data_IF_210264310559
#
_entry.id   IF_210264310559
#
_cell.length_a   1.000
_cell.length_b   1.000
_cell.length_c   1.000
_cell.angle_alpha   90.00
_cell.angle_beta   90.00
_cell.angle_gamma   90.00
#
_symmetry.space_group_name_H-M   'P 1'
#
loop_
_entity.id
_entity.type
_entity.pdbx_description
1 polymer ?
#
# COMPACT_ATOMS: atom_id res chain seq x y z
N UNK A 1 -10.36 -3.52 -17.97
CA UNK A 1 -10.70 -3.23 -16.88
C UNK A 1 -9.82 -2.29 -16.18
N UNK A 2 -9.91 -0.90 -17.88
CA UNK A 2 -8.24 -0.37 -17.63
C UNK A 2 -8.33 0.82 -16.43
N UNK A 3 -8.88 1.72 -16.72
CA UNK A 3 -9.55 3.14 -15.85
C UNK A 3 -9.86 2.62 -14.35
N UNK A 4 -9.64 3.45 -13.50
CA UNK A 4 -9.90 3.19 -12.11
C UNK A 4 -11.17 3.50 -12.16
N UNK A 5 -12.54 4.36 -13.06
CA UNK A 5 -13.87 4.64 -12.90
C UNK A 5 -14.71 2.96 -13.85
N UNK A 6 -13.47 2.70 -14.34
CA UNK A 6 -14.40 1.21 -14.90
C UNK A 6 -14.27 0.70 -13.65
N UNK A 7 -12.69 0.16 -12.53
CA UNK A 7 -12.86 -0.79 -11.72
C UNK A 7 -13.74 -0.24 -10.36
N UNK A 8 -14.14 1.20 -10.00
CA UNK A 8 -14.71 1.60 -8.87
C UNK A 8 -16.33 1.10 -9.78
N UNK A 9 -17.00 1.36 -10.93
CA UNK A 9 -18.06 0.68 -11.57
C UNK A 9 -18.38 -0.98 -10.93
N UNK A 10 -17.55 -1.52 -10.95
CA UNK A 10 -17.38 -3.19 -11.23
C UNK A 10 -17.42 -3.30 -9.17
N UNK A 11 -16.75 -2.91 -8.54
CA UNK A 11 -16.23 -2.67 -7.32
C UNK A 11 -18.27 -2.39 -6.82
N UNK A 12 -18.36 -1.28 -7.22
CA UNK A 12 -20.10 -0.58 -7.09
C UNK A 12 -21.08 -2.05 -7.28
N UNK A 13 -20.74 -2.36 -8.71
CA UNK A 13 -21.64 -3.32 -8.96
C UNK A 13 -21.97 -5.11 -8.24
N UNK A 14 -20.87 -5.00 -7.78
CA UNK A 14 -20.04 -6.40 -6.90
C UNK A 14 -20.98 -6.07 -5.37
N UNK A 15 -20.61 -5.17 -4.53
CA UNK A 15 -21.13 -4.55 -3.42
C UNK A 15 -22.78 -4.63 -3.18
N UNK A 16 -23.22 -3.82 -4.64
CA UNK A 16 -24.93 -3.93 -5.03
C UNK A 16 -25.70 -5.41 -4.70
N UNK A 17 -24.54 -6.30 -5.24
CA UNK A 17 -25.50 -7.77 -5.92
C UNK A 17 -24.85 -8.61 -4.69
N UNK A 18 -23.59 -8.90 -4.15
CA UNK A 18 -23.48 -9.56 -3.41
C UNK A 18 -23.90 -8.84 -1.25
N UNK A 19 -23.81 -7.77 -1.19
CA UNK A 19 -23.71 -7.07 -0.08
C UNK A 19 -24.70 -6.57 0.20
N UNK A 20 -25.82 -6.71 -1.16
CA UNK A 20 -27.00 -5.22 -0.66
C UNK A 20 -26.21 -4.16 -0.44
N UNK A 21 -25.63 -3.88 -0.49
CA UNK A 21 -25.14 -2.02 0.07
C UNK A 21 -25.44 -1.00 -1.48
N UNK A 22 -26.38 -0.15 -1.25
CA UNK A 22 -26.38 1.32 -2.35
C UNK A 22 -25.81 2.06 -2.46
N UNK A 23 -25.72 2.86 -1.07
CA UNK A 23 -25.47 4.27 -0.85
C UNK A 23 -24.07 4.32 -0.72
N UNK A 24 -23.72 3.51 0.33
CA UNK A 24 -22.79 3.72 0.96
C UNK A 24 -21.26 3.73 0.62
N UNK A 25 -21.57 2.99 -0.73
CA UNK A 25 -20.31 2.78 -1.76
C UNK A 25 -19.94 4.19 -2.50
N UNK A 26 -21.07 4.88 -3.02
CA UNK A 26 -20.79 6.19 -3.68
C UNK A 26 -20.69 7.62 -2.84
N UNK A 27 -20.70 7.06 -1.82
CA UNK A 27 -20.11 8.29 -0.63
C UNK A 27 -18.92 8.17 -0.33
N UNK A 28 -18.18 6.45 -0.18
CA UNK A 28 -16.90 6.47 -0.20
C UNK A 28 -16.35 6.49 -1.43
N UNK A 29 -16.77 6.60 -2.60
CA UNK A 29 -15.92 7.03 -3.79
C UNK A 29 -16.14 8.24 -4.04
N UNK A 30 -16.32 8.88 -3.38
CA UNK A 30 -16.53 10.27 -3.41
C UNK A 30 -15.10 10.87 -2.62
N UNK A 31 -15.64 10.06 -1.62
CA UNK A 31 -14.68 10.60 -0.01
C UNK A 31 -13.05 10.57 -0.30
N UNK A 32 -13.30 8.93 -1.12
CA UNK A 32 -11.65 8.36 -1.87
C UNK A 32 -10.92 9.35 -2.96
N UNK A 33 -11.90 9.73 -4.09
CA UNK A 33 -11.45 10.85 -4.81
C UNK A 33 -11.03 12.26 -4.12
N UNK A 34 -11.71 12.56 -3.22
CA UNK A 34 -11.29 13.52 -2.38
C UNK A 34 -9.75 13.78 -1.96
N UNK A 35 -10.21 12.77 -1.21
CA UNK A 35 -8.59 12.26 -0.60
C UNK A 35 -7.72 12.06 -0.86
N UNK A 36 -7.83 11.24 -2.50
CA UNK A 36 -6.76 10.86 -3.40
C UNK A 36 -5.93 12.40 -4.06
N UNK A 37 -7.13 13.08 -4.43
CA UNK A 37 -6.28 14.30 -5.08
C UNK A 37 -6.00 15.31 -3.67
N UNK A 38 -6.39 15.33 -2.75
CA UNK A 38 -5.74 16.08 -1.29
C UNK A 38 -4.24 15.38 -0.73
N UNK A 39 -3.86 14.28 -0.76
CA UNK A 39 -2.69 13.33 -0.74
C UNK A 39 -1.77 13.64 -1.64
N UNK A 40 -2.44 13.35 -3.12
CA UNK A 40 -1.04 13.74 -4.39
C UNK A 40 -1.39 15.18 -4.14
N UNK A 41 -1.72 16.57 -3.99
CA UNK A 41 -1.45 17.52 -4.02
C UNK A 41 -0.43 17.91 -3.13
N UNK A 42 -0.40 16.86 -2.13
CA UNK A 42 0.22 17.37 -0.32
C UNK A 42 1.97 16.81 -0.95
N UNK A 43 1.49 15.74 -1.75
CA UNK A 43 2.53 15.12 -2.00
C UNK A 43 3.61 15.62 -2.89
N UNK A 44 2.86 16.66 -3.66
CA UNK A 44 3.88 17.44 -4.98
C UNK A 44 4.45 18.20 -3.88
N UNK A 45 3.59 18.79 -3.07
CA UNK A 45 4.24 20.37 -1.94
C UNK A 45 5.30 19.70 -1.10
N UNK A 46 5.60 18.28 -0.69
CA UNK A 46 6.64 17.93 -0.15
C UNK A 46 8.09 18.01 -0.52
N UNK A 47 8.05 18.31 -1.84
CA UNK A 47 9.13 18.32 -2.59
C UNK A 47 10.09 19.82 -2.51
N UNK A 48 9.02 20.53 -2.00
CA UNK A 48 9.20 22.14 -1.52
C UNK A 48 9.48 22.29 0.11
N UNK A 49 8.79 21.39 0.88
CA UNK A 49 9.38 21.54 2.47
C UNK A 49 10.14 20.44 2.82
N UNK A 50 10.47 19.37 2.16
CA UNK A 50 11.09 18.17 2.58
C UNK A 50 12.34 18.17 1.27
N UNK A 51 13.74 19.31 0.91
CA UNK A 51 14.45 18.92 0.06
C UNK A 51 15.50 17.93 0.11
N UNK A 52 14.99 17.11 0.86
CA UNK A 52 15.98 16.27 1.26
C UNK A 52 15.38 15.09 0.21
N UNK A 53 13.87 14.78 0.51
CA UNK A 53 13.30 13.65 -0.76
C UNK A 53 13.95 13.68 -2.08
N UNK A 54 14.45 14.74 -2.44
CA UNK A 54 14.98 15.03 -3.85
C UNK A 54 16.33 13.94 -4.01
N UNK A 55 16.94 13.91 -2.82
CA UNK A 55 18.37 13.61 -3.11
C UNK A 55 18.25 11.58 -2.73
N UNK A 56 16.59 11.32 -1.54
CA UNK A 56 16.96 10.35 -0.97
C UNK A 56 16.84 9.18 -2.22
N UNK A 57 17.92 8.24 -2.53
CA UNK A 57 17.98 6.67 -3.26
C UNK A 57 17.09 5.89 -2.53
N UNK A 58 16.67 4.85 -3.03
CA UNK A 58 16.08 3.40 -2.30
C UNK A 58 17.00 2.64 -2.81
N UNK A 59 17.99 2.68 -1.48
CA UNK A 59 18.55 1.67 -2.00
C UNK A 59 18.87 0.16 -0.78
N UNK A 60 19.36 -1.00 -1.80
CA UNK A 60 19.28 -2.34 -1.13
C UNK A 60 18.09 -2.47 -0.37
N UNK A 61 16.47 -2.08 -0.71
CA UNK A 61 15.72 -2.28 0.06
C UNK A 61 15.68 -4.14 0.21
N UNK A 62 15.32 -4.53 1.99
CA UNK A 62 14.78 -5.78 2.08
C UNK A 62 13.18 -5.94 2.19
N UNK A 63 13.04 -6.61 0.81
CA UNK A 63 12.00 -7.35 0.75
C UNK A 63 11.57 -8.91 1.13
N UNK A 64 10.73 -8.86 2.34
CA UNK A 64 9.95 -10.05 2.37
C UNK A 64 8.94 -10.29 1.52
N UNK A 65 8.82 -11.79 0.57
CA UNK A 65 8.22 -12.36 -0.21
C UNK A 65 7.59 -12.97 0.44
N UNK A 66 6.54 -13.97 -0.14
CA UNK A 66 5.25 -15.22 0.31
C UNK A 66 4.36 -14.72 0.88
N UNK A 67 3.47 -16.11 0.68
CA UNK A 67 2.11 -15.73 1.22
C UNK A 67 1.94 -15.32 2.48
N UNK A 68 0.32 -15.13 2.04
CA UNK A 68 -0.24 -14.69 3.98
C UNK A 68 -0.05 -15.81 4.88
N UNK A 69 0.35 -15.81 6.09
CA UNK A 69 0.87 -16.42 7.52
C UNK A 69 2.17 -17.29 7.33
N UNK A 70 2.97 -16.93 6.79
CA UNK A 70 4.25 -17.85 6.99
C UNK A 70 5.34 -16.77 7.78
N UNK A 71 4.78 -16.32 8.37
CA UNK A 71 5.65 -15.21 9.81
C UNK A 71 6.30 -14.49 9.27
N UNK A 72 6.07 -13.62 7.90
CA UNK A 72 6.74 -12.59 7.52
C UNK A 72 6.35 -11.24 8.03
N UNK A 73 4.95 -10.92 8.88
CA UNK A 73 5.01 -9.76 10.10
C UNK A 73 5.78 -10.24 10.81
N UNK A 74 5.84 -10.88 11.19
CA UNK A 74 7.08 -11.18 12.44
C UNK A 74 8.70 -10.98 12.19
N UNK A 75 9.27 -11.78 11.09
CA UNK A 75 9.97 -11.08 10.25
C UNK A 75 10.73 -9.72 10.12
N UNK A 76 9.30 -9.15 9.47
CA UNK A 76 9.70 -7.70 9.15
C UNK A 76 9.36 -6.89 10.74
N UNK A 77 8.88 -7.54 11.39
CA UNK A 77 9.16 -6.24 13.06
C UNK A 77 10.14 -6.45 13.44
N UNK A 78 10.84 -7.82 13.25
CA UNK A 78 12.28 -8.42 13.76
C UNK A 78 13.26 -7.56 13.39
N UNK A 79 13.04 -7.25 12.25
CA UNK A 79 14.46 -6.79 11.02
C UNK A 79 14.45 -5.40 11.25
N UNK A 80 13.25 -4.92 11.55
CA UNK A 80 12.95 -3.12 12.02
C UNK A 80 13.38 -2.84 13.14
N UNK A 81 13.14 -3.75 14.20
CA UNK A 81 12.87 -3.55 15.52
C UNK A 81 14.99 -3.70 16.21
N UNK A 82 15.42 -4.51 15.15
CA UNK A 82 17.02 -4.91 15.19
C UNK A 82 17.36 -3.75 14.37
N UNK A 83 16.80 -2.76 13.80
CA UNK A 83 17.46 -1.45 13.31
C UNK A 83 18.12 -2.04 11.76
N UNK A 84 17.65 -2.95 11.28
CA UNK A 84 18.29 -3.39 9.77
C UNK A 84 17.72 -2.47 8.85
N UNK A 85 16.56 -2.27 8.56
CA UNK A 85 15.40 -0.78 8.32
C UNK A 85 14.52 -0.70 8.51
N UNK A 86 13.57 0.49 7.88
CA UNK A 86 12.25 0.81 8.16
C UNK A 86 10.93 0.22 7.48
N UNK A 87 10.59 -0.89 8.55
CA UNK A 87 9.47 -1.37 8.01
C UNK A 87 8.52 0.18 7.55
N UNK A 88 7.09 -0.57 6.75
CA UNK A 88 6.56 0.50 6.29
C UNK A 88 4.84 0.38 7.36
N UNK A 89 4.71 1.31 7.96
CA UNK A 89 3.19 1.48 8.31
C UNK A 89 2.36 1.95 7.74
N UNK A 90 1.03 1.17 7.92
CA UNK A 90 -0.10 1.57 7.30
C UNK A 90 -0.96 3.07 7.06
N UNK A 91 -0.39 3.68 8.21
CA UNK A 91 -0.91 5.27 8.08
C UNK A 91 0.04 5.99 6.91
N UNK A 92 1.39 5.45 6.99
CA UNK A 92 2.04 6.06 5.71
C UNK A 92 1.88 5.74 4.35
N UNK A 93 1.54 4.41 4.34
CA UNK A 93 0.85 3.79 3.00
C UNK A 93 -0.55 4.62 2.49
N UNK A 94 -1.36 4.81 3.22
CA UNK A 94 -2.96 5.68 2.97
C UNK A 94 -2.31 7.34 3.11
N UNK A 95 -1.20 8.04 3.59
CA UNK A 95 -1.33 9.05 3.81
C UNK A 95 0.59 9.66 3.40
N UNK A 96 0.96 9.41 2.58
CA UNK A 96 2.73 9.04 2.32
C UNK A 96 3.00 10.65 1.94
N UNK A 97 2.20 11.50 2.30
CA UNK A 97 2.51 12.91 2.18
C UNK A 97 3.92 13.10 3.54
N UNK A 98 4.94 13.42 3.51
CA UNK A 98 5.42 13.86 4.58
C UNK A 98 5.11 15.27 5.27
N UNK A 99 4.43 16.22 4.83
CA UNK A 99 3.66 17.51 5.45
C UNK A 99 2.58 16.63 5.89
N UNK A 100 1.43 16.01 5.58
CA UNK A 100 0.44 15.32 5.95
C UNK A 100 0.60 14.50 7.27
N UNK A 101 2.38 13.68 7.09
CA UNK A 101 2.54 12.80 8.03
C UNK A 101 3.10 13.80 9.41
N UNK A 102 3.59 14.65 9.41
CA UNK A 102 3.81 16.02 10.35
C UNK A 102 2.90 16.70 11.09
N UNK A 103 1.67 16.77 10.17
CA UNK A 103 0.74 17.27 10.85
C UNK A 103 -0.50 16.34 11.82
N UNK A 104 -0.17 15.06 10.69
CA UNK A 104 -1.35 13.86 11.63
C UNK A 104 -0.52 13.43 12.72
N UNK A 105 0.16 13.14 12.75
CA UNK A 105 0.96 11.84 13.57
C UNK A 105 0.46 12.15 14.85
N UNK A 106 0.83 14.01 15.47
CA UNK A 106 0.40 14.29 16.63
C UNK A 106 -1.28 13.78 17.06
N UNK A 107 -1.85 13.42 16.19
CA UNK A 107 -3.13 13.47 16.29
C UNK A 107 -3.78 11.95 15.98
N UNK A 108 -2.89 11.44 15.70
CA UNK A 108 -2.89 9.68 15.31
C UNK A 108 -3.38 8.80 16.59
N UNK A 109 -3.09 9.00 17.93
CA UNK A 109 -3.41 8.05 18.73
C UNK A 109 -5.25 8.86 18.56
N UNK A 110 -5.72 9.94 18.16
CA UNK A 110 -7.61 9.78 17.95
C UNK A 110 -7.60 9.22 16.78
N UNK A 111 -6.98 9.44 15.98
CA UNK A 111 -7.16 8.47 14.64
C UNK A 111 -7.73 6.98 14.43
N UNK A 112 -6.75 6.98 15.53
CA UNK A 112 -6.63 5.36 16.40
C UNK A 112 -7.87 4.95 16.97
N UNK A 113 -8.49 5.84 17.29
CA UNK A 113 -9.89 5.42 18.09
C UNK A 113 -10.80 5.43 17.17
N UNK A 114 -11.18 5.83 16.10
CA UNK A 114 -11.99 6.32 14.87
C UNK A 114 -11.98 5.34 13.87
N UNK A 115 -10.70 4.49 13.79
CA UNK A 115 -10.15 4.03 12.75
C UNK A 115 -10.43 2.71 12.30
N UNK A 116 -11.73 2.73 11.30
CA UNK A 116 -11.93 0.91 11.21
C UNK A 116 -11.09 -0.28 11.29
N UNK A 117 -10.26 -0.21 10.98
CA UNK A 117 -8.59 -0.81 11.01
C UNK A 117 -9.01 -1.33 11.95
N UNK A 118 -9.59 -1.16 12.97
CA UNK A 118 -9.82 -1.70 14.19
C UNK A 118 -10.54 -3.42 14.22
N UNK A 119 -11.70 -2.89 13.59
CA UNK A 119 -12.39 -3.93 12.92
C UNK A 119 -11.54 -5.19 12.18
N UNK A 120 -10.31 -5.07 11.59
CA UNK A 120 -10.03 -6.16 11.27
C UNK A 120 -9.08 -6.95 11.82
N UNK A 121 -9.26 -6.50 13.16
CA UNK A 121 -8.11 -6.81 14.23
C UNK A 121 -8.34 -8.57 15.10
N UNK A 122 -7.73 -9.40 14.84
CA UNK A 122 -8.11 -10.42 15.31
C UNK A 122 -6.89 -11.08 16.85
N UNK A 123 -7.33 -12.04 17.24
CA UNK A 123 -6.04 -12.19 18.07
C UNK A 123 -4.71 -12.47 17.87
N UNK A 124 -4.52 -12.71 16.39
CA UNK A 124 -3.30 -13.06 15.93
C UNK A 124 -2.84 -11.90 14.50
N UNK A 125 -3.55 -10.56 14.33
CA UNK A 125 -2.77 -9.89 13.46
C UNK A 125 -4.28 -8.47 14.30
N UNK A 126 -3.17 -7.71 14.86
CA UNK A 126 -3.79 -6.22 15.26
C UNK A 126 -3.24 -5.71 14.42
N UNK A 127 -4.60 -5.56 13.53
CA UNK A 127 -4.06 -4.10 12.14
C UNK A 127 -4.50 -3.10 13.06
N UNK A 128 -3.74 -1.71 13.10
CA UNK A 128 -3.55 -0.17 13.93
C UNK A 128 -2.59 0.61 12.40
N UNK A 129 -3.18 1.70 12.37
CA UNK A 129 -2.52 2.81 11.87
C UNK A 129 -1.10 3.13 11.62
N UNK A 130 -0.69 2.72 12.97
CA UNK A 130 0.71 2.50 13.18
C UNK A 130 1.28 1.18 13.13
N UNK A 131 0.66 0.41 12.70
CA UNK A 131 1.11 -1.09 12.70
C UNK A 131 2.20 -1.31 11.30
N UNK A 132 3.04 -2.40 10.85
CA UNK A 132 3.78 -2.32 10.13
C UNK A 132 3.03 -3.22 9.10
N UNK A 133 2.14 -3.24 7.93
CA UNK A 133 1.61 -3.90 7.05
C UNK A 133 2.23 -4.05 5.81
N UNK A 134 1.49 -5.17 5.07
CA UNK A 134 2.19 -5.16 3.70
C UNK A 134 1.96 -4.34 2.49
N UNK A 135 2.98 -3.49 1.80
CA UNK A 135 2.95 -2.66 0.59
C UNK A 135 2.00 -2.64 -0.28
N UNK A 136 1.75 -3.75 -0.40
CA UNK A 136 0.16 -3.80 -1.58
C UNK A 136 -0.65 -3.12 -0.89
N UNK A 137 -0.86 -2.96 0.03
CA UNK A 137 -2.04 -2.16 0.18
C UNK A 137 -1.79 -0.43 0.18
N UNK A 138 -0.80 -0.16 0.07
CA UNK A 138 -0.73 1.06 -0.46
C UNK A 138 -0.50 1.03 -2.34
N UNK A 139 -0.45 0.13 -3.00
CA UNK A 139 -0.97 -0.40 -4.36
C UNK A 139 -2.33 -0.47 -4.60
N UNK A 140 -3.33 -0.60 -4.06
CA UNK A 140 -4.88 -0.86 -3.73
C UNK A 140 -5.33 0.72 -3.35
N UNK A 141 -5.11 1.26 -2.19
CA UNK A 141 -5.81 2.40 -1.97
C UNK A 141 -4.78 3.47 -2.92
N UNK A 142 -3.73 3.23 -3.61
CA UNK A 142 -3.61 4.36 -4.56
C UNK A 142 -3.97 3.91 -6.10
N UNK A 143 -4.52 3.19 -6.87
CA UNK A 143 -4.85 2.90 -7.70
C UNK A 143 -6.03 2.03 -7.92
N UNK A 144 -6.78 1.75 -7.09
CA UNK A 144 -8.11 0.55 -6.34
C UNK A 144 -7.75 -0.53 -7.93
N UNK A 145 -6.27 -0.78 -7.23
CA UNK A 145 -5.82 -2.24 -8.43
C UNK A 145 -4.47 -2.54 -7.92
N UNK A 146 -4.20 -4.14 -8.08
CA UNK A 146 -3.10 -5.21 -7.46
C UNK A 146 -4.13 -6.30 -6.91
N UNK A 147 -3.37 -6.74 -6.91
CA UNK A 147 -3.61 -8.19 -6.39
C UNK A 147 -4.64 -8.11 -4.60
N UNK A 148 -4.61 -7.20 -4.41
CA UNK A 148 -5.58 -6.71 -3.20
C UNK A 148 -6.97 -6.64 -3.45
N UNK A 149 -6.91 -5.88 -5.15
CA UNK A 149 -8.61 -5.30 -5.28
C UNK A 149 -9.36 -6.59 -6.21
N UNK A 150 -8.40 -7.65 -6.26
CA UNK A 150 -9.02 -9.12 -6.67
C UNK A 150 -9.55 -9.44 -5.71
N UNK A 151 -8.64 -10.20 -4.54
CA UNK A 151 -8.90 -10.60 -3.05
C UNK A 151 -9.81 -10.25 -2.54
N UNK A 152 -10.12 -8.63 -2.24
CA UNK A 152 -11.21 -8.28 -1.61
C UNK A 152 -12.68 -7.54 -2.38
N UNK A 153 -12.14 -7.43 -3.47
CA UNK A 153 -13.23 -7.36 -4.43
C UNK A 153 -13.78 -8.19 -5.32
N UNK A 154 -12.94 -8.19 -6.50
CA UNK A 154 -13.42 -8.72 -7.59
C UNK A 154 -14.07 -10.23 -7.60
N UNK A 155 -12.96 -11.05 -6.71
CA UNK A 155 -13.17 -12.73 -6.46
C UNK A 155 -14.93 -13.00 -5.79
N UNK A 156 -15.64 -11.70 -5.29
CA UNK A 156 -16.90 -12.11 -5.19
C UNK A 156 -17.54 -12.14 -6.25
N UNK A 157 -17.35 -11.31 -7.63
CA UNK A 157 -17.93 -11.56 -9.16
C UNK A 157 -18.57 -12.89 -9.33
N UNK A 158 -19.29 -12.89 -10.26
CA UNK A 158 -19.82 -14.32 -10.98
C UNK A 158 -18.78 -14.07 -12.13
N UNK A 159 -17.93 -13.03 -12.27
CA UNK A 159 -17.07 -13.31 -13.96
C UNK A 159 -15.66 -14.13 -13.43
N UNK A 160 -15.05 -14.92 -13.45
CA UNK A 160 -13.45 -15.06 -13.33
C UNK A 160 -12.63 -13.37 -14.34
N UNK A 161 -12.44 -12.91 -13.27
CA UNK A 161 -11.44 -11.55 -13.52
C UNK A 161 -9.78 -11.64 -12.63
N UNK A 162 -9.61 -12.89 -12.83
CA UNK A 162 -7.94 -13.21 -12.47
C UNK A 162 -7.44 -11.95 -13.22
N UNK A 163 -7.89 -12.56 -14.73
CA UNK A 163 -6.87 -11.95 -15.78
C UNK A 163 -6.85 -10.35 -15.40
N UNK A 164 -7.58 -9.27 -15.00
CA UNK A 164 -7.75 -7.83 -14.72
C UNK A 164 -6.55 -7.63 -13.87
N UNK A 165 -5.59 -8.33 -13.00
CA UNK A 165 -4.63 -8.52 -11.95
C UNK A 165 -3.25 -9.06 -12.30
N UNK A 166 -3.62 -10.37 -13.56
CA UNK A 166 -2.61 -11.00 -13.73
C UNK A 166 -1.88 -10.55 -14.31
N UNK A 167 -0.17 -10.37 -13.49
CA UNK A 167 0.96 -9.42 -14.21
C UNK A 167 1.44 -10.13 -15.67
N UNK A 168 1.05 -11.63 -16.42
CA UNK A 168 1.26 -11.89 -17.42
C UNK A 168 0.09 -11.25 -18.22
N UNK A 169 -1.03 -11.19 -17.99
CA UNK A 169 -1.96 -10.64 -18.62
C UNK A 169 -1.91 -9.27 -19.02
N UNK A 170 -1.96 -8.25 -17.85
CA UNK A 170 -1.72 -6.61 -17.59
C UNK A 170 -0.46 -6.78 -16.35
N UNK A 171 0.68 -6.38 -17.25
CA UNK A 171 1.41 -5.69 -16.31
C UNK A 171 1.56 -4.53 -16.16
N UNK A 172 1.66 -4.31 -14.79
CA UNK A 172 1.36 -3.02 -14.04
C UNK A 172 2.92 -2.45 -13.71
N UNK A 173 3.96 -3.48 -13.82
CA UNK A 173 4.96 -3.02 -13.00
C UNK A 173 5.79 -1.92 -12.79
N UNK A 174 5.53 -1.11 -14.27
CA UNK A 174 6.29 -0.31 -14.26
C UNK A 174 5.41 1.40 -12.90
N UNK A 175 4.50 1.15 -13.63
CA UNK A 175 3.40 1.74 -12.44
C UNK A 175 3.69 1.30 -11.08
N UNK A 176 3.30 0.55 -10.25
CA UNK A 176 3.64 -0.28 -9.25
C UNK A 176 4.83 -0.09 -8.59
N UNK A 177 6.05 -0.62 -9.13
CA UNK A 177 7.21 0.01 -8.56
C UNK A 177 7.52 1.53 -8.70
N UNK A 178 7.25 2.21 -9.21
CA UNK A 178 7.51 3.60 -9.30
C UNK A 178 7.06 4.37 -8.28
N UNK A 179 5.48 4.15 -7.44
CA UNK A 179 4.73 4.07 -6.86
C UNK A 179 5.41 3.19 -5.26
N UNK A 180 5.38 2.29 -5.44
CA UNK A 180 6.54 1.96 -3.87
C UNK A 180 7.36 2.43 -4.19
N UNK A 181 8.78 3.09 -4.86
CA UNK A 181 9.77 3.55 -4.69
C UNK A 181 9.80 5.10 -4.34
N UNK A 182 8.64 5.65 -4.69
CA UNK A 182 8.39 7.03 -4.54
C UNK A 182 7.75 6.85 -2.78
N UNK A 183 7.05 5.95 -2.07
CA UNK A 183 6.67 5.41 -0.73
C UNK A 183 7.85 5.17 -0.23
N UNK A 184 8.99 4.51 -0.67
CA UNK A 184 10.20 4.15 0.40
C UNK A 184 10.70 5.05 0.25
N UNK A 185 11.22 5.86 -0.47
CA UNK A 185 11.66 7.28 -0.38
C UNK A 185 11.47 8.08 0.81
N UNK A 186 10.29 8.15 0.99
CA UNK A 186 9.13 8.99 1.71
C UNK A 186 9.19 8.31 3.19
N UNK A 187 9.55 7.04 3.63
CA UNK A 187 9.39 6.33 4.35
C UNK A 187 11.08 6.34 4.94
N UNK A 188 11.94 6.71 4.07
CA UNK A 188 13.75 6.66 4.89
C UNK A 188 13.93 8.37 5.43
N UNK A 189 13.49 9.41 4.46
CA UNK A 189 13.13 10.86 4.97
C UNK A 189 12.50 10.57 6.33
N UNK A 190 11.08 10.06 6.69
CA UNK A 190 10.59 10.34 7.55
C UNK A 190 11.23 9.58 8.72
N UNK A 191 12.17 8.19 8.25
CA UNK A 191 12.38 7.57 9.69
C UNK A 191 14.00 7.63 9.79
N UNK A 192 14.37 8.18 9.10
CA UNK A 192 16.34 8.71 9.15
C UNK A 192 16.85 7.25 8.98
N UNK A 193 15.96 6.33 8.27
CA UNK A 193 16.63 4.75 8.33
C UNK A 193 17.12 4.66 6.66
N UNK A 194 18.63 3.94 6.37
CA UNK A 194 19.46 3.71 5.11
C UNK A 194 18.77 2.36 4.71
N UNK A 195 17.76 2.25 4.81
CA UNK A 195 17.31 0.91 3.54
C UNK A 195 15.69 0.89 4.30
N UNK A 196 14.83 0.33 3.78
CA UNK A 196 13.46 -0.33 3.87
C UNK A 196 13.43 -1.86 4.16
N UNK A 197 12.48 -2.25 4.96
CA UNK A 197 11.82 -3.13 5.05
C UNK A 197 10.46 -3.82 4.55
N UNK A 198 10.39 -3.92 3.20
CA UNK A 198 9.44 -3.88 3.01
C UNK A 198 8.82 -5.73 2.69
N UNK A 199 7.14 -5.51 2.73
CA UNK A 199 6.41 -7.14 2.42
C UNK A 199 5.73 -7.40 1.34
N UNK A 200 5.75 -7.44 0.43
CA UNK A 200 5.00 -7.75 -0.43
C UNK A 200 4.81 -9.00 -1.07
N UNK A 201 3.70 -9.77 -0.86
CA UNK A 201 2.62 -10.69 -1.34
C UNK A 201 2.85 -11.04 -3.17
N UNK A 202 2.23 -9.22 -4.00
CA UNK A 202 1.76 -9.28 -4.78
C UNK A 202 3.49 -9.72 -5.81
N UNK A 203 4.28 -10.21 -5.20
CA UNK A 203 5.98 -10.04 -6.07
C UNK A 203 6.11 -11.47 -6.11
N UNK A 204 5.83 -12.15 -5.86
CA UNK A 204 6.19 -13.56 -6.32
C UNK A 204 5.61 -14.02 -7.66
N UNK A 205 4.89 -13.49 -8.46
CA UNK A 205 4.15 -13.77 -9.75
C UNK A 205 5.49 -12.49 -10.39
N UNK A 206 6.10 -11.68 -9.90
CA UNK A 206 6.53 -10.08 -10.63
C UNK A 206 8.26 -10.21 -10.66
N UNK A 207 8.55 -11.21 -9.46
CA UNK A 207 10.02 -10.88 -9.22
C UNK A 207 10.89 -11.07 -10.12
N UNK A 208 11.38 -11.41 -10.93
CA UNK A 208 11.75 -10.99 -12.05
C UNK A 208 12.02 -9.95 -12.69
N UNK A 209 10.83 -9.16 -12.76
CA UNK A 209 10.64 -8.12 -13.18
C UNK A 209 11.15 -6.64 -12.73
N UNK A 210 10.58 -6.95 -11.03
CA UNK A 210 11.04 -6.38 -9.67
C UNK A 210 12.57 -6.08 -9.62
N UNK A 211 13.47 -7.05 -9.85
CA UNK A 211 14.79 -8.04 -9.94
C UNK A 211 15.36 -6.29 -10.58
N UNK A 212 14.93 -6.09 -11.78
CA UNK A 212 15.46 -5.61 -13.18
C UNK A 212 15.13 -3.96 -12.44
N UNK A 213 14.02 -3.26 -12.03
CA UNK A 213 13.89 -2.25 -11.55
C UNK A 213 15.09 -1.76 -10.41
N UNK A 214 14.71 -2.78 -9.47
CA UNK A 214 15.27 -3.07 -7.90
C UNK A 214 16.81 -3.64 -7.84
N UNK A 215 17.75 -3.71 -8.93
CA UNK A 215 19.00 -4.97 -8.53
C UNK A 215 19.40 -5.36 -7.85
N UNK A 216 19.64 -3.95 -6.50
CA UNK A 216 20.56 -4.17 -5.38
C UNK A 216 19.43 -4.83 -4.20
N UNK A 217 17.97 -5.13 -4.40
CA UNK A 217 17.40 -5.76 -3.44
C UNK A 217 17.32 -6.53 -3.09
N UNK A 218 16.76 -7.41 -1.89
CA UNK A 218 17.70 -8.50 -1.15
C UNK A 218 16.32 -8.81 -0.67
N UNK A 219 16.03 -10.35 -1.27
CA UNK A 219 15.22 -11.10 -1.21
C UNK A 219 14.92 -11.93 -0.42
N UNK A 220 13.95 -11.87 0.46
CA UNK A 220 13.45 -13.29 1.23
C UNK A 220 12.40 -13.88 1.36
N UNK A 221 12.34 -14.57 0.83
CA UNK A 221 11.00 -15.99 0.48
C UNK A 221 11.23 -16.56 1.33
#
# INVERSE_FOLDING_TARGET
>A
MDSILSRMARVYRILRRTHHVYVVPLVLAVLFAALRTGVWLLMKLDYVFFPRLRRTKVTRPIVLVGNPRTGTTFLQRFLADHGLGSGMELFLMLYPSLVLQTVLKPVLPLLERLSPAKFHSTDAHHTSLSSVETDDVSVLFRYLDGFFLYGFFLSFDDEDLLPAVDPKVRDTASRDFAWLRALWARSLVLHGARRNVAKLFSLGPRLPRFLQEFPDAQILY
#
